data_IF_546957678040
#
_entry.id   IF_546957678040
#
_cell.length_a   1.000
_cell.length_b   1.000
_cell.length_c   1.000
_cell.angle_alpha   90.00
_cell.angle_beta   90.00
_cell.angle_gamma   90.00
#
_symmetry.space_group_name_H-M   'P 1'
#
loop_
_entity.id
_entity.type
_entity.pdbx_description
1 polymer ?
#
# COMPACT_ATOMS: atom_id res chain seq x y z
N UNK A 1 13.49 7.73 -15.14
CA UNK A 1 12.19 6.27 -15.49
C UNK A 1 13.28 5.32 -15.09
N UNK A 2 12.05 3.96 -14.79
CA UNK A 2 12.49 3.10 -13.96
C UNK A 2 12.44 2.64 -12.28
N UNK A 3 10.74 2.98 -12.32
CA UNK A 3 11.20 2.58 -10.53
C UNK A 3 10.18 1.01 -10.38
N UNK A 4 10.30 0.35 -9.85
CA UNK A 4 9.42 -0.86 -9.81
C UNK A 4 8.84 -0.51 -8.25
N UNK A 5 7.61 -0.94 -9.10
CA UNK A 5 6.63 -1.31 -7.22
C UNK A 5 6.21 -3.03 -6.87
N UNK A 6 7.09 -3.32 -6.69
CA UNK A 6 6.76 -5.18 -6.56
C UNK A 6 5.76 -5.73 -5.90
N UNK A 7 4.49 -4.89 -5.19
CA UNK A 7 3.32 -5.32 -4.98
C UNK A 7 2.18 -5.55 -6.03
N UNK A 8 2.98 -7.05 -6.15
CA UNK A 8 1.49 -8.03 -7.89
C UNK A 8 0.40 -8.62 -6.89
N UNK A 9 -0.56 -8.11 -7.03
CA UNK A 9 -1.62 -8.72 -6.61
C UNK A 9 -2.55 -8.98 -8.39
N UNK A 10 -2.91 -10.39 -7.47
CA UNK A 10 -4.65 -10.96 -8.64
C UNK A 10 -5.48 -9.79 -9.38
N UNK A 11 -5.34 -8.75 -8.46
CA UNK A 11 -6.65 -7.70 -8.51
C UNK A 11 -6.48 -6.55 -8.86
N UNK A 12 -5.08 -6.42 -9.29
CA UNK A 12 -4.08 -5.20 -9.88
C UNK A 12 -4.90 -4.01 -10.86
N UNK A 13 -5.74 -4.88 -11.55
CA UNK A 13 -6.59 -3.80 -12.23
C UNK A 13 -7.64 -3.62 -12.17
N UNK A 14 -7.91 -3.65 -10.50
CA UNK A 14 -9.09 -2.92 -9.87
C UNK A 14 -8.75 -2.23 -8.88
N UNK A 15 -7.91 -3.13 -8.04
CA UNK A 15 -7.45 -2.67 -6.57
C UNK A 15 -6.67 -1.46 -6.43
N UNK A 16 -6.96 -0.81 -5.43
CA UNK A 16 -6.76 0.07 -4.71
C UNK A 16 -5.62 0.56 -4.00
N UNK A 17 -4.48 1.49 -3.67
CA UNK A 17 -3.45 1.66 -2.53
C UNK A 17 -3.80 1.70 -0.93
N UNK A 18 -4.96 2.46 -1.37
CA UNK A 18 -5.62 2.40 -0.44
C UNK A 18 -6.32 1.56 0.71
N UNK A 19 -6.91 0.71 -0.19
CA UNK A 19 -7.66 -0.74 0.18
C UNK A 19 -6.22 -1.80 0.61
N UNK A 20 -5.05 -1.83 -0.51
CA UNK A 20 -4.03 -2.52 -0.11
C UNK A 20 -3.82 -2.13 1.24
N UNK A 21 -3.25 -0.90 1.38
CA UNK A 21 -2.98 -0.90 2.88
C UNK A 21 -3.80 -1.09 4.18
N UNK A 22 -5.03 -0.90 3.60
CA UNK A 22 -6.09 -1.15 4.82
C UNK A 22 -5.81 -2.52 5.30
N UNK A 23 -5.52 -3.46 4.17
CA UNK A 23 -5.86 -4.83 4.06
C UNK A 23 -4.03 -5.21 4.70
N UNK A 24 -3.46 -4.58 4.93
CA UNK A 24 -2.25 -5.16 4.44
C UNK A 24 -1.20 -6.42 3.70
N UNK A 25 -2.07 -6.14 2.21
CA UNK A 25 -1.84 -6.88 1.10
C UNK A 25 -0.63 -7.66 0.91
N UNK A 26 -0.55 -8.54 0.46
CA UNK A 26 0.98 -9.14 -0.44
C UNK A 26 0.81 -10.11 -1.14
N UNK A 27 1.74 -9.68 -1.89
CA UNK A 27 1.32 -10.17 -3.66
C UNK A 27 2.79 -10.93 -3.56
N UNK A 28 2.72 -11.80 -4.82
CA UNK A 28 3.28 -12.84 -5.67
C UNK A 28 5.17 -13.25 -4.61
N UNK A 29 5.17 -11.78 -4.60
CA UNK A 29 6.76 -11.50 -4.43
C UNK A 29 6.84 -11.07 -2.30
N UNK A 30 5.78 -11.43 -2.00
CA UNK A 30 5.74 -10.58 -0.85
C UNK A 30 7.00 -11.20 0.27
N UNK A 31 7.36 -12.22 -0.10
CA UNK A 31 8.60 -12.77 0.88
C UNK A 31 9.54 -11.93 0.50
N UNK A 32 9.86 -11.91 -0.98
CA UNK A 32 11.04 -10.67 -1.26
C UNK A 32 11.11 -9.04 -0.32
N UNK A 33 9.59 -8.77 -1.04
CA UNK A 33 9.80 -7.30 -0.85
C UNK A 33 9.05 -7.09 0.22
N UNK A 34 8.07 -7.43 0.86
CA UNK A 34 7.37 -7.35 2.13
C UNK A 34 6.06 -7.42 1.78
N UNK A 35 5.44 -7.25 2.85
CA UNK A 35 3.31 -7.05 2.18
C UNK A 35 3.65 -4.90 1.91
N UNK A 36 2.33 -4.37 1.86
CA UNK A 36 1.94 -3.40 1.52
C UNK A 36 2.44 -2.60 2.36
N UNK A 37 2.19 -2.59 4.09
CA UNK A 37 3.12 -1.55 4.97
C UNK A 37 4.30 -1.60 4.47
N UNK A 38 4.93 -2.50 4.47
CA UNK A 38 6.33 -2.21 4.46
C UNK A 38 7.44 -1.85 3.15
N UNK A 39 6.01 -1.38 2.37
CA UNK A 39 6.76 -0.38 1.24
C UNK A 39 6.51 0.89 0.81
N UNK A 40 5.66 1.37 2.31
CA UNK A 40 5.26 2.95 2.46
C UNK A 40 6.50 3.74 3.08
N UNK A 41 6.79 4.80 3.10
CA UNK A 41 7.64 5.65 3.51
C UNK A 41 6.64 6.32 4.61
N UNK A 42 5.88 6.54 4.32
CA UNK A 42 4.75 7.44 5.02
C UNK A 42 3.16 8.00 4.33
N UNK A 43 2.36 8.51 4.88
CA UNK A 43 0.61 8.36 4.90
C UNK A 43 0.20 9.59 5.35
N UNK A 44 -0.40 10.00 4.44
CA UNK A 44 -1.35 11.12 4.86
C UNK A 44 -2.94 10.72 5.13
N UNK A 45 -3.61 10.62 6.44
CA UNK A 45 -4.89 10.35 6.27
C UNK A 45 -5.53 11.52 7.16
N UNK A 46 -6.85 11.20 6.54
CA UNK A 46 -7.97 12.12 6.98
C UNK A 46 -8.99 11.07 7.91
N UNK A 47 -9.13 11.16 9.68
CA UNK A 47 -9.71 10.39 10.41
C UNK A 47 -10.74 10.77 10.74
N UNK A 48 -11.53 9.80 10.97
CA UNK A 48 -13.07 10.38 11.59
C UNK A 48 -13.77 11.13 12.54
N UNK A 49 -13.40 12.41 12.85
CA UNK A 49 -13.00 12.97 13.22
C UNK A 49 -12.84 14.78 12.56
N UNK A 50 -12.30 14.18 11.04
CA UNK A 50 -12.02 14.97 10.04
C UNK A 50 -10.74 15.45 10.50
N UNK A 51 -9.75 15.33 11.08
CA UNK A 51 -8.07 15.53 11.05
C UNK A 51 -7.50 14.89 10.50
N UNK A 52 -6.85 15.75 9.97
CA UNK A 52 -5.57 15.26 8.98
C UNK A 52 -4.33 14.78 9.45
N UNK A 53 -4.36 13.58 9.43
CA UNK A 53 -2.88 13.15 10.12
C UNK A 53 -1.81 12.73 8.86
N UNK A 54 -0.65 13.12 9.44
CA UNK A 54 0.73 13.16 8.22
C UNK A 54 1.50 12.78 8.52
N UNK A 55 2.26 11.63 8.42
CA UNK A 55 3.92 10.75 9.77
C UNK A 55 4.30 9.41 8.44
#
# INVERSE_FOLDING_TARGET
AGRFFPLSLSAEGSCQIGGNLSTNAGGINVIRYGTARQQVLGLEVVLADGTVWDG
#
